data_IF_246597062338
#
_entry.id   IF_246597062338
#
_cell.length_a   1.000
_cell.length_b   1.000
_cell.length_c   1.000
_cell.angle_alpha   90.00
_cell.angle_beta   90.00
_cell.angle_gamma   90.00
#
_symmetry.space_group_name_H-M   'P 1'
#
loop_
_entity.id
_entity.type
_entity.pdbx_description
1 polymer ?
#
# COMPACT_ATOMS: atom_id res chain seq x y z
N UNK A 1 4.11 -28.18 33.88
CA UNK A 1 2.70 -27.82 33.47
C UNK A 1 2.80 -26.17 33.87
N UNK A 2 3.94 -25.53 34.69
CA UNK A 2 3.70 -23.87 34.91
C UNK A 2 4.59 -22.95 33.56
N UNK A 3 5.24 -23.73 32.89
CA UNK A 3 5.86 -23.12 31.88
C UNK A 3 4.98 -22.60 30.89
N UNK A 4 3.56 -23.67 30.62
CA UNK A 4 2.63 -23.74 29.37
C UNK A 4 1.91 -22.77 29.82
N UNK A 5 1.37 -22.37 30.71
CA UNK A 5 0.28 -21.42 30.98
C UNK A 5 0.67 -20.14 30.78
N UNK A 6 2.33 -19.60 31.39
CA UNK A 6 2.94 -18.36 31.21
C UNK A 6 3.20 -18.39 29.57
N UNK A 7 3.17 -19.09 28.88
CA UNK A 7 2.99 -19.08 27.06
C UNK A 7 1.70 -19.01 26.59
N UNK A 8 1.00 -19.64 26.90
CA UNK A 8 -0.24 -18.72 26.79
C UNK A 8 -0.70 -17.55 26.79
N UNK A 9 -0.51 -16.65 28.62
CA UNK A 9 -0.64 -15.80 28.90
C UNK A 9 0.41 -14.65 28.06
N UNK A 10 1.57 -15.10 27.88
CA UNK A 10 2.39 -14.17 26.97
C UNK A 10 2.00 -14.01 25.04
N UNK A 11 1.43 -15.09 24.87
CA UNK A 11 0.97 -15.21 23.64
C UNK A 11 -0.09 -14.54 23.20
N UNK A 12 -1.13 -14.32 24.13
CA UNK A 12 -2.44 -13.64 24.79
C UNK A 12 -2.27 -12.15 24.46
N UNK A 13 -0.67 -11.82 25.60
CA UNK A 13 -0.87 -10.55 25.48
C UNK A 13 -0.08 -9.59 24.09
N UNK A 14 0.85 -10.71 23.74
CA UNK A 14 1.07 -9.93 22.38
C UNK A 14 0.11 -9.99 21.19
N UNK A 15 -0.92 -11.08 21.55
CA UNK A 15 -2.11 -10.68 20.56
C UNK A 15 -2.68 -9.59 20.82
N UNK A 16 -3.09 -9.58 21.62
CA UNK A 16 -4.08 -8.01 22.63
C UNK A 16 -3.02 -6.32 21.85
N UNK A 17 -2.17 -6.74 21.95
CA UNK A 17 -0.88 -5.91 21.77
C UNK A 17 -0.49 -5.23 20.44
N UNK A 18 -1.01 -6.17 19.46
CA UNK A 18 -1.02 -6.20 17.88
C UNK A 18 -2.08 -6.10 17.41
N UNK A 19 -2.69 -5.08 17.59
CA UNK A 19 -3.86 -4.12 17.07
C UNK A 19 -3.76 -4.04 15.46
N UNK A 20 -4.46 -4.79 14.60
CA UNK A 20 -4.31 -4.57 13.13
C UNK A 20 -5.15 -3.01 12.33
N UNK A 21 -4.12 -2.20 12.41
CA UNK A 21 -4.87 -1.17 11.71
C UNK A 21 -5.30 -1.37 10.16
N UNK A 22 -6.55 -0.96 9.82
CA UNK A 22 -7.18 -1.39 9.18
C UNK A 22 -7.49 -0.12 8.02
N UNK A 23 -7.29 1.18 8.80
CA UNK A 23 -6.83 1.90 7.82
C UNK A 23 -5.94 3.05 8.64
N UNK A 24 -4.65 2.58 7.74
CA UNK A 24 -3.64 3.32 8.05
C UNK A 24 -3.30 4.96 7.55
N UNK A 25 -3.60 4.62 6.75
CA UNK A 25 -3.98 5.86 5.43
C UNK A 25 -4.49 7.18 6.56
N UNK A 26 -5.46 7.04 7.43
CA UNK A 26 -6.16 8.43 8.16
C UNK A 26 -5.34 9.12 8.68
N UNK A 27 -3.91 8.39 9.05
CA UNK A 27 -2.68 9.53 9.91
C UNK A 27 -2.06 10.02 9.35
N UNK A 28 -1.89 9.40 7.63
CA UNK A 28 -1.17 10.37 6.69
C UNK A 28 -1.74 11.57 6.44
N UNK A 29 -3.22 11.04 6.79
CA UNK A 29 -4.02 12.22 5.59
C UNK A 29 -4.12 13.58 6.73
N UNK A 30 -3.77 13.44 8.44
CA UNK A 30 -4.03 13.96 9.38
C UNK A 30 -3.35 15.40 9.24
N UNK A 31 -1.79 15.62 8.83
CA UNK A 31 -1.24 16.16 8.89
C UNK A 31 -0.65 16.76 7.19
N UNK A 32 -1.10 16.75 6.53
CA UNK A 32 -1.09 16.57 4.76
C UNK A 32 -1.47 18.42 5.03
N UNK A 33 -0.38 18.43 3.47
CA UNK A 33 -0.77 20.05 3.81
C UNK A 33 -0.64 20.59 1.87
N UNK A 34 -1.06 21.77 1.92
CA UNK A 34 -1.04 22.16 0.41
C UNK A 34 0.10 22.18 -0.47
N UNK A 35 1.33 22.15 -0.02
CA UNK A 35 2.62 21.92 -0.10
C UNK A 35 3.21 20.52 -0.79
N UNK A 36 2.40 19.62 0.08
CA UNK A 36 2.25 18.11 -0.16
C UNK A 36 1.79 17.69 -1.64
N UNK A 37 0.43 18.33 -1.88
CA UNK A 37 -0.28 18.32 -2.84
C UNK A 37 0.11 18.42 -4.19
N UNK A 38 1.19 19.55 -4.41
CA UNK A 38 1.56 20.01 -5.20
C UNK A 38 2.88 18.95 -5.41
N UNK A 39 3.98 18.72 -4.59
CA UNK A 39 4.69 17.97 -4.48
C UNK A 39 4.24 16.40 -4.90
N UNK A 40 3.07 15.83 -4.48
CA UNK A 40 2.63 14.68 -4.98
C UNK A 40 2.64 14.46 -6.54
N UNK A 41 1.43 15.54 -6.67
CA UNK A 41 1.07 15.77 -7.98
C UNK A 41 1.66 16.08 -8.71
N UNK A 42 3.22 16.29 -9.08
CA UNK A 42 4.42 16.43 -9.52
C UNK A 42 5.25 15.00 -9.78
N UNK A 43 5.13 14.30 -8.51
CA UNK A 43 5.41 12.97 -8.39
C UNK A 43 4.24 11.93 -9.34
N UNK A 44 3.15 11.96 -8.76
CA UNK A 44 2.21 11.03 -9.55
C UNK A 44 2.39 11.04 -11.42
N UNK A 45 2.66 12.44 -11.81
CA UNK A 45 2.76 12.67 -13.37
C UNK A 45 4.16 12.17 -13.50
N UNK A 46 5.58 11.64 -12.74
CA UNK A 46 6.82 11.13 -13.16
C UNK A 46 6.47 9.50 -13.35
N UNK A 47 5.49 9.33 -12.02
CA UNK A 47 5.27 7.79 -11.80
C UNK A 47 4.23 7.27 -12.81
N UNK A 48 3.11 8.00 -13.27
CA UNK A 48 2.27 7.28 -14.35
C UNK A 48 2.93 7.49 -15.47
N UNK A 49 3.97 8.30 -15.89
CA UNK A 49 4.26 8.33 -17.48
C UNK A 49 4.97 6.89 -17.33
N UNK A 50 6.05 6.47 -16.37
CA UNK A 50 6.41 5.25 -16.53
C UNK A 50 5.76 4.05 -16.24
N UNK A 51 4.31 3.98 -15.60
CA UNK A 51 3.54 2.87 -15.35
C UNK A 51 3.20 2.76 -16.63
N UNK A 52 2.83 3.40 -17.49
CA UNK A 52 2.34 2.66 -18.69
C UNK A 52 3.02 1.70 -19.55
N UNK A 53 4.41 2.44 -20.14
CA UNK A 53 4.91 1.20 -20.65
C UNK A 53 5.59 0.30 -19.65
N UNK A 54 5.17 0.10 -18.39
CA UNK A 54 6.05 -0.94 -17.51
C UNK A 54 4.82 -2.05 -17.30
N UNK A 55 3.50 -1.52 -17.41
CA UNK A 55 2.33 -2.12 -17.19
C UNK A 55 2.30 -3.10 -18.55
N UNK A 56 2.25 -2.55 -19.73
CA UNK A 56 2.54 -3.04 -20.98
C UNK A 56 3.38 -3.76 -21.22
N UNK A 57 5.05 -3.94 -20.97
CA UNK A 57 5.78 -4.88 -20.75
C UNK A 57 5.16 -6.32 -19.53
N UNK A 58 4.86 -5.85 -18.63
CA UNK A 58 4.48 -6.92 -17.89
C UNK A 58 3.12 -7.92 -18.06
N UNK A 59 2.57 -7.33 -18.98
CA UNK A 59 1.24 -7.86 -19.57
C UNK A 59 1.57 -8.80 -20.31
N UNK A 60 2.81 -8.40 -21.67
CA UNK A 60 3.06 -9.13 -22.62
C UNK A 60 4.16 -10.45 -22.44
N UNK A 61 4.87 -10.30 -21.00
CA UNK A 61 5.55 -11.28 -20.29
C UNK A 61 4.59 -12.45 -19.90
N UNK A 62 3.61 -11.88 -19.35
CA UNK A 62 2.70 -12.53 -18.71
C UNK A 62 1.57 -13.19 -20.37
N UNK A 63 1.76 -12.91 -21.14
CA UNK A 63 0.79 -13.15 -22.48
C UNK A 63 -0.46 -12.84 -22.34
N UNK A 64 -0.98 -12.07 -21.96
CA UNK A 64 -2.27 -11.04 -21.33
C UNK A 64 -2.02 -10.54 -22.32
N UNK A 65 -3.58 -9.69 -22.91
CA UNK A 65 -3.46 -8.56 -23.57
C UNK A 65 -3.39 -7.15 -22.80
N UNK A 66 -2.61 -6.59 -23.74
CA UNK A 66 -2.19 -5.01 -23.19
C UNK A 66 -2.71 -4.28 -22.00
N UNK A 67 -4.39 -4.50 -22.61
CA UNK A 67 -4.96 -3.60 -21.46
C UNK A 67 -4.82 -3.88 -20.02
N UNK A 68 -4.60 -5.54 -19.58
CA UNK A 68 -4.66 -5.32 -18.54
C UNK A 68 -3.67 -5.29 -17.59
N UNK A 69 -1.92 -5.14 -18.16
CA UNK A 69 -1.29 -4.66 -17.30
C UNK A 69 -1.76 -2.63 -17.03
N UNK A 70 -2.09 -2.12 -17.96
CA UNK A 70 -2.66 -0.71 -18.12
C UNK A 70 -3.61 -0.72 -16.70
N UNK A 71 -4.52 -1.29 -16.52
CA UNK A 71 -5.70 -1.46 -15.50
C UNK A 71 -5.36 -1.78 -14.42
N UNK A 72 -4.25 -2.90 -14.16
CA UNK A 72 -3.52 -3.50 -12.93
C UNK A 72 -3.57 -2.52 -12.53
N UNK A 73 -2.35 -1.71 -13.17
CA UNK A 73 -1.85 -0.47 -12.66
C UNK A 73 -2.26 0.61 -12.13
N UNK A 74 -3.30 0.85 -12.70
CA UNK A 74 -4.37 1.77 -12.45
C UNK A 74 -5.19 1.60 -11.06
N UNK A 75 -5.75 0.42 -10.79
CA UNK A 75 -6.13 -0.02 -10.21
C UNK A 75 -5.37 -0.21 -8.84
N UNK A 76 -4.24 -0.78 -8.45
CA UNK A 76 -2.94 -0.70 -7.95
C UNK A 76 -2.75 0.57 -7.34
N UNK A 77 -2.38 1.43 -8.18
CA UNK A 77 -2.01 2.87 -7.59
C UNK A 77 -3.64 3.69 -6.59
N UNK A 78 -4.27 3.19 -6.56
CA UNK A 78 -5.60 3.64 -6.14
C UNK A 78 -6.05 2.96 -5.25
N UNK A 79 -6.06 1.67 -5.30
CA UNK A 79 -5.95 0.65 -4.02
C UNK A 79 -4.80 0.52 -2.98
N UNK A 80 -3.76 0.49 -3.50
CA UNK A 80 -2.74 -0.23 -2.63
C UNK A 80 -2.52 1.31 -1.21
N UNK A 81 -2.51 2.40 -1.83
CA UNK A 81 -2.27 3.75 -0.38
C UNK A 81 -3.18 3.73 0.43
N UNK A 82 -3.94 2.97 0.24
CA UNK A 82 -5.72 2.81 0.91
C UNK A 82 -5.03 2.45 2.80
N UNK A 83 -4.37 1.01 2.43
CA UNK A 83 -3.39 -0.29 2.66
C UNK A 83 -2.02 0.10 3.49
N UNK A 84 -1.53 0.87 2.95
CA UNK A 84 -0.36 1.40 3.15
C UNK A 84 0.20 2.24 3.85
N UNK A 85 0.82 1.93 5.51
CA UNK A 85 1.35 2.72 6.45
C UNK A 85 2.44 3.83 6.22
N UNK A 86 2.87 4.02 4.66
CA UNK A 86 3.58 4.94 4.37
C UNK A 86 2.58 6.12 4.08
N UNK A 87 3.44 7.31 3.71
CA UNK A 87 2.95 8.95 2.93
C UNK A 87 3.40 8.56 1.62
N UNK A 88 3.96 7.72 0.98
CA UNK A 88 4.94 7.55 0.08
C UNK A 88 4.73 6.55 -1.14
N UNK A 89 3.83 5.71 -0.89
CA UNK A 89 2.99 4.18 -1.31
C UNK A 89 2.20 4.88 -2.38
#
# INVERSE_FOLDING_TARGET
MRKIRLACRAFGKWAASNQLRLFPFRENLSDYTSLDSKADLRAAINIALLAIPQGMAYAAIAELPILYGIVCSAIAAMVAPLFASSKHT
#
